data_IF_576382879228
#
_entry.id   IF_576382879228
#
_cell.length_a   1.000
_cell.length_b   1.000
_cell.length_c   1.000
_cell.angle_alpha   90.00
_cell.angle_beta   90.00
_cell.angle_gamma   90.00
#
_symmetry.space_group_name_H-M   'P 1'
#
loop_
_entity.id
_entity.type
_entity.pdbx_description
1 polymer ?
#
# COMPACT_ATOMS: atom_id res chain seq x y z
N UNK A 1 52.02 -2.30 -48.21
CA UNK A 1 50.80 -1.71 -47.59
C UNK A 1 50.03 -2.88 -47.29
N UNK A 2 49.21 -2.49 -45.87
CA UNK A 2 48.11 -3.87 -45.00
C UNK A 2 47.86 -2.85 -43.57
N UNK A 3 46.98 -1.81 -43.25
CA UNK A 3 46.76 -1.23 -42.50
C UNK A 3 45.95 -1.86 -41.71
N UNK A 4 46.19 -2.35 -40.32
CA UNK A 4 45.44 -3.29 -39.52
C UNK A 4 44.82 -2.73 -38.84
N UNK A 5 43.70 -2.05 -38.84
CA UNK A 5 42.16 -1.86 -37.88
C UNK A 5 41.85 -2.71 -36.72
N UNK A 6 42.50 -1.73 -35.45
CA UNK A 6 42.20 -2.44 -34.35
C UNK A 6 40.55 -1.73 -34.31
N UNK A 7 39.72 -2.55 -33.99
CA UNK A 7 38.19 -2.27 -33.85
C UNK A 7 38.24 -2.87 -31.68
N UNK A 8 38.16 -1.77 -31.43
CA UNK A 8 38.48 -1.66 -29.70
C UNK A 8 36.37 -1.52 -29.36
N UNK A 9 36.25 -2.65 -29.37
CA UNK A 9 34.69 -2.65 -28.83
C UNK A 9 34.49 -2.61 -27.26
N UNK A 10 33.81 -1.34 -27.00
CA UNK A 10 34.03 -0.93 -25.66
C UNK A 10 32.54 -1.93 -24.92
N UNK A 11 32.54 -2.72 -24.78
CA UNK A 11 31.11 -3.61 -23.91
C UNK A 11 31.02 -1.99 -22.85
N UNK A 12 29.63 -1.64 -23.23
CA UNK A 12 28.95 -0.82 -22.17
C UNK A 12 27.99 -1.97 -21.10
N UNK A 13 28.50 -2.09 -20.27
CA UNK A 13 28.06 -3.30 -19.06
C UNK A 13 26.47 -1.96 -18.59
N UNK A 14 25.37 -2.52 -19.03
CA UNK A 14 24.26 -2.25 -18.38
C UNK A 14 23.90 -2.62 -17.51
N UNK A 15 24.43 -2.10 -16.29
CA UNK A 15 24.11 -2.13 -15.01
C UNK A 15 22.87 -1.93 -14.65
N UNK A 16 21.33 -2.86 -14.87
CA UNK A 16 19.99 -2.92 -14.36
C UNK A 16 20.35 -2.63 -12.96
N UNK A 17 19.62 -1.57 -12.25
CA UNK A 17 19.42 -1.60 -11.11
C UNK A 17 18.47 -1.93 -11.09
N UNK A 18 17.49 -3.31 -10.54
CA UNK A 18 16.53 -3.42 -10.09
C UNK A 18 15.96 -2.73 -9.28
N UNK A 19 14.33 -1.90 -8.87
CA UNK A 19 13.27 -1.13 -8.46
C UNK A 19 13.78 -2.16 -6.88
N UNK A 20 14.28 -1.67 -5.99
CA UNK A 20 14.20 -2.14 -4.63
C UNK A 20 12.50 -1.84 -4.62
N UNK A 21 11.98 -2.92 -4.84
CA UNK A 21 10.37 -3.32 -4.33
C UNK A 21 10.37 -3.27 -2.92
N UNK A 22 9.72 -2.93 -2.13
CA UNK A 22 9.88 -3.03 -0.37
C UNK A 22 9.38 -5.05 -0.37
N UNK A 23 10.07 -5.69 0.40
CA UNK A 23 9.84 -6.92 0.40
C UNK A 23 8.67 -7.19 0.45
N UNK A 24 7.38 -8.00 0.38
CA UNK A 24 6.05 -8.16 -0.21
C UNK A 24 6.53 -9.44 1.19
N UNK A 25 5.42 -9.33 2.40
CA UNK A 25 5.47 -9.99 3.62
C UNK A 25 5.48 -11.46 3.12
N UNK A 26 6.14 -12.34 3.84
CA UNK A 26 5.75 -13.75 3.47
C UNK A 26 4.33 -14.27 3.41
N UNK A 27 4.58 -15.65 2.50
CA UNK A 27 2.94 -16.20 2.85
C UNK A 27 3.03 -17.28 4.00
N UNK A 28 3.54 -16.81 4.60
CA UNK A 28 3.75 -17.98 6.00
C UNK A 28 2.70 -16.83 7.22
N UNK A 29 2.25 -15.23 6.58
CA UNK A 29 2.08 -14.67 7.70
C UNK A 29 0.05 -15.49 7.67
N UNK A 30 -0.55 -15.47 6.86
CA UNK A 30 -1.85 -16.18 6.44
C UNK A 30 -1.89 -17.48 7.81
N UNK A 31 -0.64 -18.36 8.32
CA UNK A 31 -0.85 -19.40 9.15
C UNK A 31 -1.17 -18.93 10.47
N UNK A 32 -0.05 -17.63 10.89
CA UNK A 32 -0.35 -17.40 12.24
C UNK A 32 -1.10 -16.21 12.87
N UNK A 33 -2.70 -15.75 11.92
CA UNK A 33 -3.63 -15.45 12.52
C UNK A 33 -4.36 -16.46 13.20
N UNK A 34 -4.06 -17.49 13.46
CA UNK A 34 -4.68 -18.03 14.68
C UNK A 34 -3.66 -18.18 16.13
N UNK A 35 -2.46 -18.22 15.74
CA UNK A 35 -1.52 -18.00 16.57
C UNK A 35 -0.84 -16.84 17.26
N UNK A 36 -1.21 -16.46 18.18
CA UNK A 36 -0.77 -14.89 19.18
C UNK A 36 -0.30 -14.01 18.30
N UNK A 37 -1.46 -12.88 18.04
CA UNK A 37 -1.48 -11.81 16.96
C UNK A 37 0.31 -11.11 17.69
N UNK A 38 0.74 -11.36 19.28
CA UNK A 38 1.84 -10.45 20.20
C UNK A 38 3.15 -11.24 19.42
N UNK A 39 3.17 -12.39 18.65
CA UNK A 39 4.60 -13.07 17.71
C UNK A 39 4.30 -12.36 16.63
N UNK A 40 4.01 -12.14 16.14
CA UNK A 40 3.45 -11.50 14.96
C UNK A 40 3.86 -10.00 14.70
N UNK A 41 3.34 -9.71 15.73
CA UNK A 41 4.04 -8.39 15.79
C UNK A 41 5.25 -7.99 16.23
N UNK A 42 5.62 -8.68 17.20
CA UNK A 42 7.01 -9.16 17.61
C UNK A 42 8.62 -9.52 16.64
N UNK A 43 7.70 -10.40 15.61
CA UNK A 43 8.27 -10.57 14.52
C UNK A 43 8.42 -9.70 13.48
N UNK A 44 7.44 -8.82 13.34
CA UNK A 44 7.54 -7.82 12.67
C UNK A 44 8.01 -6.14 12.65
N UNK A 45 8.51 -6.43 14.09
CA UNK A 45 9.54 -5.20 15.02
C UNK A 45 10.37 -5.11 15.01
N UNK A 46 11.32 -6.51 14.36
CA UNK A 46 12.44 -7.22 14.24
C UNK A 46 12.64 -6.68 12.87
N UNK A 47 12.20 -6.95 11.89
CA UNK A 47 12.01 -6.37 10.90
C UNK A 47 12.06 -5.41 10.19
N UNK A 48 11.51 -4.54 11.02
CA UNK A 48 11.03 -2.78 10.55
C UNK A 48 11.28 -2.32 12.01
N UNK A 49 11.93 -1.17 11.95
CA UNK A 49 11.54 -0.40 13.52
C UNK A 49 9.99 0.09 13.70
N UNK A 50 9.11 0.14 14.45
CA UNK A 50 8.23 0.23 14.47
C UNK A 50 8.15 1.38 15.90
N UNK A 51 7.49 2.12 16.03
CA UNK A 51 7.35 3.33 16.94
C UNK A 51 6.36 2.71 18.23
N UNK A 52 6.60 3.22 19.76
CA UNK A 52 5.86 3.11 20.78
C UNK A 52 4.82 3.37 20.48
N UNK A 53 3.84 4.28 19.44
CA UNK A 53 2.82 4.67 19.61
C UNK A 53 2.50 3.62 18.67
N UNK A 54 2.56 2.75 17.53
CA UNK A 54 2.06 2.17 16.37
C UNK A 54 2.17 0.46 17.71
N UNK A 55 3.60 0.46 18.87
CA UNK A 55 3.16 -0.68 19.53
C UNK A 55 1.96 -0.58 20.42
N UNK A 56 1.96 0.45 21.01
CA UNK A 56 0.64 0.50 21.95
C UNK A 56 -0.64 0.31 21.04
N UNK A 57 -0.90 0.41 19.85
CA UNK A 57 -1.86 0.90 19.12
C UNK A 57 -2.17 -0.46 18.89
N UNK A 58 -1.70 -1.73 19.63
CA UNK A 58 -1.53 -3.31 19.04
C UNK A 58 -1.30 -4.25 20.05
N UNK A 59 -1.27 -3.37 21.62
CA UNK A 59 -1.07 -4.33 22.81
C UNK A 59 -2.72 -5.08 23.33
N UNK A 60 -3.40 -4.80 22.42
CA UNK A 60 -4.78 -5.11 22.81
C UNK A 60 -5.12 -6.60 21.79
N UNK A 61 -4.63 -6.36 20.84
CA UNK A 61 -5.04 -7.33 20.00
C UNK A 61 -5.65 -6.70 18.99
N UNK A 62 -6.21 -5.54 19.12
CA UNK A 62 -7.39 -5.13 17.96
C UNK A 62 -6.75 -3.37 17.49
N UNK A 63 -7.37 -3.34 16.22
CA UNK A 63 -7.08 -2.11 15.80
C UNK A 63 -8.58 -1.40 15.48
N UNK A 64 -8.64 -0.31 15.84
CA UNK A 64 -9.72 0.52 15.60
C UNK A 64 -9.54 1.62 14.77
N UNK A 65 -10.85 2.04 14.56
CA UNK A 65 -10.79 3.55 13.22
C UNK A 65 -9.91 4.87 13.96
N UNK A 66 -10.16 4.99 15.26
CA UNK A 66 -9.34 5.49 15.83
C UNK A 66 -7.74 5.41 16.39
N UNK A 67 -7.13 4.56 15.88
CA UNK A 67 -6.04 3.88 15.81
C UNK A 67 -5.29 4.29 14.90
N UNK A 68 -5.90 3.75 13.56
CA UNK A 68 -6.25 3.42 12.39
C UNK A 68 -5.45 5.00 11.90
N UNK A 69 -6.41 5.99 12.09
CA UNK A 69 -6.55 7.67 11.97
C UNK A 69 -5.12 8.10 12.28
N UNK A 70 -4.82 7.82 13.80
CA UNK A 70 -4.01 8.07 14.18
C UNK A 70 -2.63 7.96 14.05
N UNK A 71 -2.13 6.42 13.65
CA UNK A 71 -1.24 6.10 12.77
C UNK A 71 -0.96 6.92 11.22
N UNK A 72 -2.03 7.07 10.83
CA UNK A 72 -1.70 7.61 9.29
C UNK A 72 -1.00 9.12 9.59
N UNK A 73 -1.98 9.43 10.68
CA UNK A 73 -0.99 11.12 11.02
C UNK A 73 -0.01 10.98 11.26
N UNK A 74 0.61 10.22 11.99
CA UNK A 74 1.86 9.66 12.70
C UNK A 74 2.92 10.06 11.34
N UNK A 75 2.50 8.69 10.60
CA UNK A 75 2.68 8.75 9.09
C UNK A 75 3.25 9.91 8.42
N UNK A 76 2.04 10.64 7.83
CA UNK A 76 1.83 11.87 7.59
C UNK A 76 3.00 12.96 8.27
N UNK A 77 3.16 13.23 9.74
CA UNK A 77 4.34 13.96 10.44
C UNK A 77 5.19 13.59 10.04
N UNK A 78 5.89 12.76 9.94
CA UNK A 78 6.98 11.39 9.59
C UNK A 78 7.56 12.40 8.04
N UNK A 79 6.63 12.18 7.32
CA UNK A 79 7.03 12.39 6.08
C UNK A 79 7.20 14.18 6.04
N UNK A 80 6.07 15.10 6.70
CA UNK A 80 6.48 16.03 6.83
C UNK A 80 7.73 17.03 7.45
N UNK A 81 8.19 16.15 8.62
CA UNK A 81 9.40 16.45 9.00
C UNK A 81 10.38 16.34 7.76
N UNK A 82 10.07 15.57 7.41
CA UNK A 82 11.56 15.33 6.11
C UNK A 82 11.02 16.12 4.93
N UNK A 83 9.98 17.14 5.29
CA UNK A 83 9.68 17.68 3.85
C UNK A 83 9.04 17.45 2.37
N UNK A 84 8.34 16.35 3.01
CA UNK A 84 7.16 16.30 2.25
C UNK A 84 5.82 15.85 2.83
N UNK A 85 5.03 16.17 1.96
CA UNK A 85 3.40 16.26 2.20
C UNK A 85 2.55 15.19 1.13
N UNK A 86 2.19 14.22 2.25
CA UNK A 86 0.75 13.41 0.83
C UNK A 86 0.11 14.00 0.20
N UNK A 87 -0.81 13.52 -0.64
CA UNK A 87 -1.90 14.50 -1.34
C UNK A 87 -2.83 13.66 -2.09
N UNK A 88 -3.57 13.91 -2.48
CA UNK A 88 -5.03 13.24 -2.77
C UNK A 88 -5.80 12.34 -1.43
N UNK A 89 -5.47 12.96 -0.60
CA UNK A 89 -6.05 11.87 0.75
C UNK A 89 -7.66 12.19 0.71
N UNK A 90 -8.17 10.95 0.24
CA UNK A 90 -9.87 10.61 0.92
C UNK A 90 -10.21 9.78 1.31
N UNK A 91 -11.28 9.84 2.28
CA UNK A 91 -11.91 8.89 3.04
C UNK A 91 -12.40 7.74 1.80
N UNK A 92 -12.75 6.63 2.17
CA UNK A 92 -13.69 5.50 1.77
C UNK A 92 -13.68 4.95 2.46
N UNK A 93 -15.04 4.91 3.32
CA UNK A 93 -15.32 3.98 4.00
C UNK A 93 -14.42 4.00 5.28
N UNK A 94 -14.23 2.61 5.55
CA UNK A 94 -12.87 2.37 6.77
C UNK A 94 -11.82 2.98 5.93
N UNK A 95 -10.99 3.19 4.87
CA UNK A 95 -9.73 3.11 4.02
C UNK A 95 -9.71 4.37 3.95
N UNK A 96 -8.18 4.38 3.63
CA UNK A 96 -7.71 6.27 3.64
C UNK A 96 -6.91 6.26 2.12
N UNK A 97 -7.55 6.43 0.86
CA UNK A 97 -6.61 6.53 -0.33
C UNK A 97 -6.11 7.77 -0.32
N UNK A 98 -4.84 7.40 -0.33
CA UNK A 98 -3.65 9.04 -0.89
C UNK A 98 -2.67 8.25 -1.93
N UNK A 99 -1.75 9.46 -2.20
CA UNK A 99 -0.93 9.46 -2.69
C UNK A 99 0.86 10.11 -2.18
N UNK A 100 1.59 9.08 -2.34
CA UNK A 100 3.25 9.53 -1.90
C UNK A 100 3.85 10.10 -3.01
N UNK A 101 4.73 11.69 -2.54
CA UNK A 101 5.28 12.43 -3.54
C UNK A 101 6.76 11.27 -4.04
N UNK A 102 6.89 11.48 -5.74
CA UNK A 102 8.06 10.25 -5.90
C UNK A 102 8.99 10.92 -5.44
N UNK A 103 9.47 11.62 -5.06
CA UNK A 103 10.77 12.48 -4.10
C UNK A 103 10.84 12.20 -3.32
N UNK A 104 9.66 11.81 -1.89
CA UNK A 104 9.68 10.98 -0.98
C UNK A 104 9.94 9.57 -0.99
N UNK A 105 9.84 9.02 -1.82
CA UNK A 105 10.35 7.28 -2.44
C UNK A 105 11.70 7.01 -2.86
N UNK A 106 12.02 7.97 -3.81
CA UNK A 106 13.34 8.40 -4.32
C UNK A 106 14.48 8.67 -3.21
N UNK A 107 13.96 9.26 -2.47
CA UNK A 107 14.71 9.66 -1.11
C UNK A 107 14.78 8.73 -0.23
N UNK A 108 14.01 7.61 -0.22
CA UNK A 108 14.09 6.13 0.82
C UNK A 108 13.85 6.65 2.15
N UNK A 109 12.59 7.79 2.31
CA UNK A 109 12.24 8.54 3.66
C UNK A 109 11.07 7.48 3.70
N UNK A 110 10.34 7.56 2.42
CA UNK A 110 8.61 7.12 2.62
C UNK A 110 8.88 5.56 3.55
N UNK A 111 9.87 4.74 3.23
CA UNK A 111 9.83 3.09 3.41
C UNK A 111 9.67 3.44 5.40
N UNK A 112 10.82 4.14 6.01
CA UNK A 112 11.24 4.21 7.02
C UNK A 112 9.79 4.59 8.20
N UNK A 113 9.43 5.81 7.37
CA UNK A 113 8.22 6.65 8.11
C UNK A 113 6.88 5.59 7.92
N UNK A 114 6.66 4.95 7.09
CA UNK A 114 5.63 4.09 6.65
C UNK A 114 5.45 2.94 7.77
N UNK A 115 6.71 2.44 7.66
CA UNK A 115 7.14 1.25 8.69
C UNK A 115 7.08 1.87 9.80
N UNK A 116 7.58 2.58 10.49
CA UNK A 116 7.65 2.69 11.91
C UNK A 116 6.10 3.71 12.18
N UNK A 117 5.59 4.19 11.62
CA UNK A 117 4.40 4.66 11.85
C UNK A 117 3.28 4.16 11.66
N UNK A 118 2.97 3.72 10.49
CA UNK A 118 1.67 2.96 9.77
C UNK A 118 1.64 1.76 9.65
N UNK A 119 2.29 0.65 9.15
CA UNK A 119 1.86 -0.54 8.47
C UNK A 119 1.34 -1.16 8.77
N UNK A 120 1.57 -1.60 10.36
CA UNK A 120 1.30 -2.55 11.18
C UNK A 120 0.08 -2.17 11.51
N UNK A 121 -0.48 -1.05 11.85
CA UNK A 121 -1.80 -0.88 11.92
C UNK A 121 -2.20 -0.55 10.43
N UNK A 122 -2.02 -0.57 9.77
CA UNK A 122 -2.51 -0.23 8.23
C UNK A 122 -2.96 -1.45 7.98
N UNK A 123 -2.01 -2.58 7.99
CA UNK A 123 -2.23 -3.98 7.32
C UNK A 123 -3.24 -4.66 8.19
N UNK A 124 -3.16 -4.47 9.60
CA UNK A 124 -4.08 -5.06 10.40
C UNK A 124 -5.74 -4.77 10.02
N UNK A 125 -5.77 -3.40 10.25
CA UNK A 125 -6.68 -2.10 9.66
C UNK A 125 -7.75 -3.12 8.62
N UNK A 126 -6.65 -3.15 7.13
CA UNK A 126 -7.62 -3.20 5.98
C UNK A 126 -7.94 -4.98 6.08
N UNK A 127 -6.86 -6.03 6.80
CA UNK A 127 -6.63 -7.31 6.28
C UNK A 127 -7.56 -7.75 6.97
N UNK A 128 -8.04 -7.43 8.33
CA UNK A 128 -8.29 -8.58 9.79
C UNK A 128 -9.68 -7.37 9.95
N UNK A 129 -9.97 -5.97 10.57
CA UNK A 129 -10.84 -5.26 10.90
C UNK A 129 -11.86 -4.91 9.55
N UNK A 130 -11.24 -5.00 8.74
CA UNK A 130 -12.25 -4.39 7.28
C UNK A 130 -12.19 -5.31 6.07
N UNK A 131 -11.61 -7.00 6.41
CA UNK A 131 -11.37 -7.60 5.30
C UNK A 131 -13.08 -7.92 4.05
N UNK A 132 -13.96 -7.25 4.70
CA UNK A 132 -15.11 -8.06 4.05
C UNK A 132 -15.07 -6.55 3.01
N UNK A 133 -14.96 -5.71 3.33
CA UNK A 133 -15.03 -4.09 2.64
C UNK A 133 -14.00 -4.15 1.70
N UNK A 134 -12.63 -5.09 1.72
CA UNK A 134 -11.81 -5.03 0.95
C UNK A 134 -12.09 -6.06 -0.13
N UNK A 135 -12.66 -6.89 0.09
CA UNK A 135 -13.32 -7.84 -1.02
C UNK A 135 -14.13 -7.44 -1.55
N UNK A 136 -15.36 -6.56 -0.75
CA UNK A 136 -16.44 -5.77 -1.74
C UNK A 136 -15.55 -4.93 -3.06
N UNK A 137 -14.32 -4.14 -2.33
CA UNK A 137 -14.04 -3.23 -3.34
C UNK A 137 -13.34 -4.45 -3.84
N UNK A 138 -12.36 -5.47 -4.72
CA UNK A 138 -11.93 -6.30 -4.85
C UNK A 138 -12.73 -7.10 -5.44
N UNK A 139 -14.24 -7.37 -6.04
CA UNK A 139 -15.11 -7.89 -6.34
C UNK A 139 -15.64 -6.87 -7.50
N UNK A 140 -15.88 -5.45 -7.23
CA UNK A 140 -16.70 -4.09 -7.80
C UNK A 140 -15.53 -3.53 -8.51
N UNK A 141 -14.19 -3.90 -8.40
CA UNK A 141 -13.09 -3.25 -9.60
C UNK A 141 -12.80 -4.04 -10.81
N UNK A 142 -13.02 -5.66 -10.08
CA UNK A 142 -12.74 -6.72 -11.55
C UNK A 142 -14.07 -6.96 -12.14
N UNK A 143 -15.78 -6.54 -11.56
CA UNK A 143 -16.37 -5.95 -12.36
C UNK A 143 -16.59 -4.98 -13.11
N UNK A 144 -16.36 -3.68 -12.84
CA UNK A 144 -15.61 -2.71 -13.49
C UNK A 144 -15.16 -2.93 -15.17
N UNK A 145 -13.71 -3.78 -14.76
CA UNK A 145 -13.25 -4.22 -15.45
C UNK A 145 -13.47 -5.26 -16.74
N UNK A 146 -14.04 -5.87 -16.50
CA UNK A 146 -15.33 -7.25 -16.99
C UNK A 146 -16.19 -6.33 -18.27
N UNK A 147 -16.81 -4.72 -17.71
CA UNK A 147 -17.66 -4.06 -18.14
C UNK A 147 -16.90 -3.15 -19.14
N UNK A 148 -15.63 -3.09 -19.35
CA UNK A 148 -14.35 -2.19 -20.06
C UNK A 148 -14.49 -0.84 -19.60
N UNK A 149 -14.80 -0.85 -18.19
CA UNK A 149 -14.79 0.41 -17.24
C UNK A 149 -13.58 1.07 -16.61
N UNK A 150 -12.23 0.40 -17.06
CA UNK A 150 -11.02 0.37 -17.09
C UNK A 150 -10.42 1.63 -16.45
N UNK A 151 -10.87 3.03 -17.19
CA UNK A 151 -10.53 4.10 -16.52
C UNK A 151 -10.85 4.10 -15.10
N UNK A 152 -12.08 3.76 -14.02
CA UNK A 152 -12.31 4.12 -13.13
C UNK A 152 -11.66 3.30 -12.24
N UNK A 153 -11.25 1.60 -12.42
CA UNK A 153 -10.24 0.74 -11.88
C UNK A 153 -9.09 1.41 -11.81
N UNK A 154 -8.53 1.97 -12.71
CA UNK A 154 -6.97 2.25 -13.01
C UNK A 154 -6.65 3.44 -12.26
N UNK A 155 -7.52 4.00 -11.92
CA UNK A 155 -7.19 4.85 -11.11
C UNK A 155 -6.73 4.95 -9.25
N UNK A 156 -6.84 3.78 -9.57
CA UNK A 156 -6.09 2.87 -7.62
C UNK A 156 -6.97 4.32 -6.49
N UNK A 157 -7.26 5.36 -6.81
CA UNK A 157 -8.20 6.44 -5.49
C UNK A 157 -9.55 6.62 -5.99
N UNK A 158 -10.18 5.54 -6.70
CA UNK A 158 -11.52 5.60 -6.79
C UNK A 158 -12.36 5.28 -5.75
N UNK A 159 -13.08 6.03 -4.89
CA UNK A 159 -13.92 5.45 -3.87
C UNK A 159 -14.78 4.68 -3.97
N UNK A 160 -15.41 3.19 -3.19
CA UNK A 160 -16.30 2.28 -3.80
C UNK A 160 -17.66 2.97 -4.31
N UNK A 161 -18.03 4.56 -3.43
CA UNK A 161 -18.86 5.04 -4.50
C UNK A 161 -18.65 5.41 -5.48
N UNK A 162 -17.76 5.88 -5.88
CA UNK A 162 -17.24 6.80 -7.15
C UNK A 162 -16.86 5.02 -8.30
N UNK A 163 -16.80 4.42 -8.01
CA UNK A 163 -17.37 2.79 -8.30
C UNK A 163 -18.44 1.92 -8.84
N UNK A 164 -19.25 2.50 -7.59
CA UNK A 164 -20.50 2.00 -8.20
C UNK A 164 -21.74 2.94 -8.94
N UNK A 165 -20.89 4.20 -8.70
CA UNK A 165 -21.43 5.19 -9.40
C UNK A 165 -21.22 5.34 -11.03
N UNK A 166 -20.04 4.53 -11.27
CA UNK A 166 -19.42 4.56 -12.93
C UNK A 166 -20.41 3.13 -13.26
N UNK A 167 -20.75 1.80 -12.56
CA UNK A 167 -21.36 0.97 -12.56
C UNK A 167 -22.83 1.37 -13.46
N UNK A 168 -23.27 1.99 -12.23
CA UNK A 168 -25.03 2.80 -12.73
C UNK A 168 -25.62 3.29 -14.25
N UNK A 169 -24.15 4.33 -13.87
CA UNK A 169 -23.73 5.25 -15.15
C UNK A 169 -23.83 4.91 -16.26
N UNK A 170 -22.85 3.24 -16.41
CA UNK A 170 -23.39 2.15 -17.98
C UNK A 170 -23.96 1.71 -17.76
N UNK A 171 -25.30 1.81 -16.94
CA UNK A 171 -26.98 0.95 -17.50
C UNK A 171 -26.26 -0.40 -16.67
N UNK A 172 -25.25 -0.35 -15.84
CA UNK A 172 -25.48 -2.22 -15.05
C UNK A 172 -25.86 -1.72 -14.05
N UNK A 173 -26.31 -2.78 -13.19
CA UNK A 173 -26.50 -3.15 -11.59
C UNK A 173 -25.43 -3.35 -10.81
N UNK A 174 -25.61 -2.35 -9.64
CA UNK A 174 -24.34 -2.64 -8.53
C UNK A 174 -24.85 -4.48 -8.22
N UNK A 175 -25.97 -4.87 -8.16
CA UNK A 175 -26.02 -6.29 -7.84
C UNK A 175 -25.50 -7.28 -8.47
N UNK A 176 -25.50 -6.81 -9.86
CA UNK A 176 -24.50 -7.60 -10.86
C UNK A 176 -23.22 -7.99 -11.04
N UNK A 177 -22.78 -7.28 -9.91
CA UNK A 177 -21.00 -7.05 -9.82
C UNK A 177 -20.98 -8.18 -8.34
N UNK A 178 -22.04 -8.76 -7.63
CA UNK A 178 -21.98 -9.05 -5.84
C UNK A 178 -22.13 -10.37 -6.03
#
# INVERSE_FOLDING_TARGET
>A
MTVQLAALVAGCTLLLAGCSGAPAPPSEWSSLYGADMAQGIEMWAQEAPMSDAQREDLLDGRVTEADAMAAFERYRSCLRAAGYEPFGIKRDGPFINFSIPAAAVESGVDGPCYASEYAAVDTIWQSVENADVGDERTQLAECVSQLGLDFVASSGAATMDEIRAAIQEAGYSVDDCA
#
